data_IF_489901321746
#
_entry.id   IF_489901321746
#
_cell.length_a   1.000
_cell.length_b   1.000
_cell.length_c   1.000
_cell.angle_alpha   90.00
_cell.angle_beta   90.00
_cell.angle_gamma   90.00
#
_symmetry.space_group_name_H-M   'P 1'
#
loop_
_entity.id
_entity.type
_entity.pdbx_description
1 polymer ?
#
# COMPACT_ATOMS: atom_id res chain seq x y z
N UNK A 1 -2.55 -21.55 20.11
CA UNK A 1 -3.45 -21.30 19.09
C UNK A 1 -2.62 -21.92 17.59
N UNK A 2 -2.87 -23.12 17.11
CA UNK A 2 -2.42 -23.60 15.80
C UNK A 2 -3.10 -22.62 14.56
N UNK A 3 -2.70 -21.80 14.35
CA UNK A 3 -3.13 -21.00 12.91
C UNK A 3 -3.33 -21.84 12.01
N UNK A 4 -3.91 -21.82 10.85
CA UNK A 4 -4.12 -22.30 8.96
C UNK A 4 -2.88 -22.36 9.21
N UNK A 5 -2.34 -23.30 8.48
CA UNK A 5 -1.08 -23.69 7.37
C UNK A 5 -1.29 -24.24 6.55
N UNK A 6 -1.15 -23.75 5.46
CA UNK A 6 -1.36 -24.33 4.03
C UNK A 6 -0.85 -25.62 3.86
N UNK A 7 -1.00 -26.73 3.04
CA UNK A 7 -0.26 -27.48 2.65
C UNK A 7 0.40 -27.36 1.39
N UNK A 8 1.67 -27.10 1.57
CA UNK A 8 2.20 -26.38 0.21
C UNK A 8 3.46 -27.54 -0.39
N UNK A 9 3.38 -28.96 0.30
CA UNK A 9 4.12 -30.17 -0.20
C UNK A 9 4.64 -29.97 -1.49
N UNK A 10 3.26 -29.82 -3.08
CA UNK A 10 3.35 -29.96 -4.56
C UNK A 10 3.84 -28.80 -5.00
N UNK A 11 3.88 -27.65 -4.37
CA UNK A 11 4.50 -26.81 -5.19
C UNK A 11 6.01 -26.61 -4.71
N UNK A 12 6.71 -26.30 -5.66
CA UNK A 12 8.10 -25.35 -5.66
C UNK A 12 8.25 -24.60 -5.53
N UNK A 13 9.19 -23.90 -4.63
CA UNK A 13 8.69 -22.13 -3.76
C UNK A 13 10.32 -21.53 -4.64
N UNK A 14 9.81 -20.24 -5.49
CA UNK A 14 10.64 -19.65 -6.48
C UNK A 14 11.41 -18.47 -5.64
N UNK A 15 12.30 -18.71 -5.13
CA UNK A 15 13.12 -17.42 -4.35
C UNK A 15 12.91 -15.88 -5.09
N UNK A 16 12.44 -14.95 -5.19
CA UNK A 16 12.85 -13.48 -5.56
C UNK A 16 13.67 -12.79 -4.73
N UNK A 17 15.16 -12.54 -5.13
CA UNK A 17 16.32 -12.26 -4.89
C UNK A 17 15.90 -10.26 -5.12
N UNK A 18 15.75 -9.74 -4.24
CA UNK A 18 15.84 -8.04 -4.12
C UNK A 18 16.70 -7.29 -3.41
N UNK A 19 17.22 -6.49 -4.18
CA UNK A 19 18.08 -5.58 -3.48
C UNK A 19 17.54 -3.88 -3.01
N UNK A 20 18.08 -3.21 -2.18
CA UNK A 20 17.78 -2.17 -2.20
C UNK A 20 16.97 -1.06 -3.62
N UNK A 21 16.22 -0.96 -3.38
CA UNK A 21 14.98 0.04 -4.79
C UNK A 21 14.62 -1.13 -5.43
N UNK A 22 14.65 -2.41 -5.59
CA UNK A 22 14.06 -3.08 -6.51
C UNK A 22 12.53 -3.39 -6.00
N UNK A 23 11.41 -3.19 -7.05
CA UNK A 23 10.59 -3.32 -7.37
C UNK A 23 9.54 -5.01 -7.95
N UNK A 24 9.52 -5.59 -6.78
CA UNK A 24 8.11 -6.54 -7.02
C UNK A 24 7.38 -6.14 -7.67
N UNK A 25 7.08 -6.53 -8.38
CA UNK A 25 4.73 -7.16 -8.83
C UNK A 25 4.67 -7.84 -9.40
N UNK A 26 3.42 -8.44 -8.69
CA UNK A 26 3.04 -9.88 -9.13
C UNK A 26 2.01 -9.78 -8.84
N UNK A 27 0.91 -10.89 -9.83
CA UNK A 27 -0.23 -10.87 -9.23
C UNK A 27 -1.02 -11.50 -8.56
N UNK A 28 -2.11 -10.94 -7.71
CA UNK A 28 -2.97 -11.11 -6.70
C UNK A 28 -2.89 -13.09 -6.37
N UNK A 29 -3.63 -13.35 -7.39
CA UNK A 29 -3.58 -15.07 -7.70
C UNK A 29 -2.75 -15.69 -7.57
N UNK A 30 -1.28 -15.08 -7.79
CA UNK A 30 -0.31 -16.07 -7.54
C UNK A 30 0.06 -16.60 -5.98
N UNK A 31 0.25 -18.06 -5.84
CA UNK A 31 0.57 -18.39 -4.57
C UNK A 31 1.74 -17.86 -4.02
N UNK A 32 1.78 -17.08 -3.10
CA UNK A 32 2.93 -16.71 -2.36
C UNK A 32 2.86 -16.73 -1.35
N UNK A 33 4.00 -16.23 -0.33
CA UNK A 33 4.79 -16.27 0.91
C UNK A 33 5.93 -15.36 1.70
N UNK A 34 5.69 -14.87 2.43
CA UNK A 34 7.09 -14.76 3.12
C UNK A 34 7.72 -15.88 4.23
N UNK A 35 9.01 -15.63 3.55
CA UNK A 35 10.15 -16.95 3.55
C UNK A 35 10.14 -16.69 5.72
N UNK A 36 10.09 -17.36 6.32
CA UNK A 36 11.13 -17.09 8.01
C UNK A 36 12.07 -15.77 7.97
N UNK A 37 12.37 -15.06 8.58
CA UNK A 37 13.47 -14.57 8.71
C UNK A 37 14.25 -14.76 9.96
N UNK A 38 15.64 -15.08 9.34
CA UNK A 38 16.56 -16.09 10.06
C UNK A 38 17.96 -14.99 10.35
N UNK A 39 17.66 -13.96 9.90
CA UNK A 39 18.81 -13.12 9.79
C UNK A 39 19.17 -12.43 11.15
N UNK A 40 20.56 -12.48 11.60
CA UNK A 40 20.55 -12.02 12.76
C UNK A 40 21.53 -10.65 13.52
N UNK A 41 21.83 -9.94 12.39
CA UNK A 41 22.25 -8.53 12.54
C UNK A 41 22.05 -7.66 11.45
N UNK A 42 20.61 -8.00 10.79
CA UNK A 42 20.39 -7.59 9.82
C UNK A 42 18.46 -7.53 9.61
N UNK A 43 18.22 -6.07 8.85
CA UNK A 43 16.74 -5.76 9.04
C UNK A 43 16.31 -6.01 7.69
N UNK A 44 15.01 -7.04 7.46
CA UNK A 44 14.43 -7.08 6.29
C UNK A 44 13.59 -5.85 5.90
N UNK A 45 12.98 -4.85 5.16
CA UNK A 45 12.21 -4.13 4.74
C UNK A 45 11.44 -4.26 3.63
N UNK A 46 10.60 -3.97 3.94
CA UNK A 46 9.85 -4.03 2.02
C UNK A 46 8.42 -2.80 2.34
N UNK A 47 8.25 -1.85 1.33
CA UNK A 47 7.08 -1.14 1.59
C UNK A 47 6.19 -1.98 0.51
N UNK A 48 4.73 -2.27 1.29
CA UNK A 48 3.60 -2.32 0.40
C UNK A 48 3.31 -1.20 -0.47
N UNK A 49 3.20 -1.63 -1.54
CA UNK A 49 2.62 -0.04 -2.64
C UNK A 49 1.18 -1.16 -3.03
N UNK A 50 -0.08 -1.14 -2.84
CA UNK A 50 -1.31 -1.42 -3.66
C UNK A 50 -1.93 -0.47 -4.89
N UNK A 51 -1.86 -0.81 -5.82
CA UNK A 51 -2.20 -0.08 -7.29
C UNK A 51 -4.12 -0.22 -7.16
N UNK A 52 -4.90 0.94 -6.76
CA UNK A 52 -6.27 0.49 -7.35
C UNK A 52 -6.71 1.48 -8.38
N UNK A 53 -7.60 1.28 -8.92
CA UNK A 53 -8.18 2.05 -9.91
C UNK A 53 -8.55 3.61 -9.17
N UNK A 54 -8.57 5.26 -9.06
CA UNK A 54 -8.61 6.39 -8.53
C UNK A 54 -10.19 6.02 -7.98
N UNK A 55 -11.04 5.56 -8.92
CA UNK A 55 -12.65 5.81 -8.08
C UNK A 55 -12.84 6.95 -8.01
N UNK A 56 -13.16 8.00 -9.00
CA UNK A 56 -13.62 9.43 -9.08
C UNK A 56 -14.94 9.26 -8.85
N UNK A 57 -15.84 8.79 -8.94
CA UNK A 57 -17.33 8.53 -9.16
C UNK A 57 -17.53 8.32 -7.45
N UNK A 58 -16.39 7.74 -6.71
CA UNK A 58 -16.50 7.45 -5.19
C UNK A 58 -16.33 8.44 -4.66
N UNK A 59 -17.11 9.28 -4.21
CA UNK A 59 -16.65 10.98 -3.42
C UNK A 59 -16.63 10.28 -1.90
N UNK A 60 -17.16 9.28 -1.00
CA UNK A 60 -16.61 8.81 0.21
C UNK A 60 -15.69 8.22 0.51
N UNK A 61 -15.23 7.62 -0.84
CA UNK A 61 -13.81 7.11 -0.47
C UNK A 61 -12.44 8.07 -0.94
N UNK A 62 -12.92 8.35 -1.91
CA UNK A 62 -12.04 9.96 -2.49
C UNK A 62 -12.13 10.65 -1.28
N UNK A 63 -13.04 11.11 -0.38
CA UNK A 63 -12.79 12.32 0.31
C UNK A 63 -11.90 11.59 1.93
N UNK A 64 -12.18 10.08 2.04
CA UNK A 64 -11.24 9.16 2.88
C UNK A 64 -10.09 9.33 2.78
N UNK A 65 -9.93 8.74 1.42
CA UNK A 65 -8.08 9.29 0.81
C UNK A 65 -7.30 10.07 1.60
N UNK A 66 -8.36 11.28 0.87
CA UNK A 66 -7.57 12.81 1.26
C UNK A 66 -7.27 13.09 2.38
N UNK A 67 -8.77 12.69 3.03
CA UNK A 67 -8.40 12.99 4.67
C UNK A 67 -7.11 12.51 5.15
N UNK A 68 -7.13 10.88 4.86
CA UNK A 68 -6.23 10.27 5.71
C UNK A 68 -4.35 10.23 5.25
N UNK A 69 -4.50 11.10 4.06
CA UNK A 69 -2.94 11.92 3.41
C UNK A 69 -3.02 13.16 4.69
N UNK A 70 -4.03 14.03 4.29
CA UNK A 70 -3.82 15.72 4.89
C UNK A 70 -3.46 15.31 6.51
N UNK A 71 -4.15 14.66 7.22
CA UNK A 71 -4.06 14.27 8.80
C UNK A 71 -3.61 12.97 9.09
N UNK A 72 -2.53 12.49 8.49
CA UNK A 72 -1.91 11.57 8.12
C UNK A 72 -3.04 9.98 9.09
N UNK A 73 -4.01 9.80 9.02
CA UNK A 73 -4.61 8.76 9.82
C UNK A 73 -4.10 7.12 9.02
N UNK A 74 -4.03 6.45 10.46
CA UNK A 74 -4.10 5.29 9.64
C UNK A 74 -5.03 4.63 9.41
N UNK A 75 -5.19 3.30 8.54
CA UNK A 75 -6.77 2.72 8.11
C UNK A 75 -6.96 2.12 9.05
N UNK A 76 -8.70 2.59 9.09
CA UNK A 76 -9.36 1.82 10.05
C UNK A 76 -9.79 0.49 9.87
N UNK A 77 -9.23 -0.33 9.96
CA UNK A 77 -9.34 -2.19 9.40
C UNK A 77 -9.62 -3.08 10.87
N UNK A 78 -10.15 -4.03 10.70
CA UNK A 78 -10.22 -4.91 11.31
C UNK A 78 -8.40 -5.29 12.29
N UNK A 79 -7.89 -5.55 10.91
CA UNK A 79 -6.69 -6.15 11.68
C UNK A 79 -5.76 -4.86 11.44
N UNK A 80 -5.80 -3.58 11.17
CA UNK A 80 -4.75 -2.32 10.99
C UNK A 80 -4.74 -1.50 12.53
N UNK A 81 -4.43 -1.56 13.09
CA UNK A 81 -4.35 -0.40 14.35
C UNK A 81 -3.82 0.61 14.22
N UNK A 82 -3.07 1.20 13.58
CA UNK A 82 -1.93 2.58 13.44
C UNK A 82 -0.54 2.00 14.03
N UNK A 83 0.31 2.93 14.50
CA UNK A 83 1.10 3.23 15.80
C UNK A 83 0.42 3.82 16.54
N UNK A 84 0.42 2.99 17.89
CA UNK A 84 -0.21 3.88 18.69
C UNK A 84 0.17 5.15 19.90
N UNK A 85 2.02 5.54 18.91
CA UNK A 85 2.31 6.09 19.24
C UNK A 85 1.87 7.72 18.49
N UNK A 86 0.95 7.30 17.65
CA UNK A 86 1.13 8.32 16.12
C UNK A 86 2.14 9.19 16.02
N UNK A 87 3.20 8.36 15.50
CA UNK A 87 4.62 9.40 15.08
C UNK A 87 4.45 9.73 13.37
N UNK A 88 3.54 9.32 12.98
CA UNK A 88 2.93 9.45 11.17
C UNK A 88 2.40 11.45 11.63
N UNK A 89 1.54 11.19 12.72
CA UNK A 89 0.72 12.66 12.66
C UNK A 89 1.95 13.75 13.27
N UNK A 90 2.55 13.48 14.80
CA UNK A 90 3.39 14.38 15.49
C UNK A 90 4.77 14.60 14.94
N UNK A 91 5.14 13.37 13.99
CA UNK A 91 6.56 13.93 14.35
C UNK A 91 7.05 14.27 12.78
N UNK A 92 5.92 14.28 11.98
CA UNK A 92 6.15 14.60 10.71
C UNK A 92 5.04 15.50 9.74
N UNK A 93 5.95 16.26 9.03
CA UNK A 93 4.29 16.60 8.21
C UNK A 93 4.04 16.06 7.12
N UNK A 94 2.55 16.89 6.51
CA UNK A 94 2.22 16.15 5.21
C UNK A 94 3.08 16.65 4.10
N UNK A 95 2.91 15.14 3.43
CA UNK A 95 3.91 14.75 2.27
C UNK A 95 3.27 16.10 1.16
N UNK A 96 4.02 16.66 0.61
CA UNK A 96 3.91 17.55 -0.52
C UNK A 96 3.67 16.83 -1.74
N UNK A 97 2.78 16.99 -2.68
CA UNK A 97 1.93 16.08 -3.82
C UNK A 97 2.81 17.03 -4.91
N UNK A 98 3.11 16.44 -5.88
CA UNK A 98 3.74 16.48 -7.28
C UNK A 98 2.09 16.49 -8.09
N UNK A 99 1.98 17.38 -9.32
CA UNK A 99 0.89 17.24 -10.16
C UNK A 99 0.16 16.00 -10.29
N UNK A 100 1.17 14.83 -10.04
CA UNK A 100 0.96 13.55 -10.62
C UNK A 100 0.34 12.82 -9.42
N UNK A 101 0.72 13.36 -7.89
CA UNK A 101 0.18 12.90 -6.87
C UNK A 101 -1.23 13.20 -6.76
N UNK A 102 -1.37 14.51 -6.84
CA UNK A 102 -2.52 14.93 -6.37
C UNK A 102 -3.98 14.38 -7.17
N UNK A 103 -3.68 13.86 -8.20
CA UNK A 103 -4.71 13.23 -9.65
C UNK A 103 -4.46 11.47 -9.07
N UNK A 104 -3.48 11.03 -8.63
CA UNK A 104 -3.62 10.03 -8.52
C UNK A 104 -4.35 9.78 -6.32
N UNK A 105 -4.27 10.38 -5.84
CA UNK A 105 -4.73 10.75 -4.23
C UNK A 105 -6.43 11.15 -4.94
N UNK A 106 -6.86 12.01 -5.87
CA UNK A 106 -8.29 12.58 -6.16
C UNK A 106 -8.27 13.81 -5.61
N UNK A 107 -7.26 14.73 -5.43
CA UNK A 107 -7.48 16.28 -5.16
C UNK A 107 -7.62 17.22 -6.34
N UNK A 108 -7.40 16.35 -7.73
CA UNK A 108 -7.26 16.91 -9.02
C UNK A 108 -8.20 15.92 -9.84
N UNK A 109 -8.92 16.73 -10.64
CA UNK A 109 -9.28 15.24 -11.35
C UNK A 109 -8.28 14.80 -13.01
N UNK A 110 -8.86 13.38 -13.19
CA UNK A 110 -8.27 13.29 -14.65
C UNK A 110 -8.76 13.34 -15.53
N UNK A 111 -9.88 14.00 -15.59
CA UNK A 111 -11.06 14.78 -16.31
C UNK A 111 -10.49 16.17 -16.35
N UNK A 112 -10.04 16.70 -17.60
CA UNK A 112 -9.29 17.68 -17.58
C UNK A 112 -10.79 18.71 -18.71
N UNK A 113 -11.17 19.49 -18.54
CA UNK A 113 -12.42 19.90 -19.06
C UNK A 113 -13.01 19.91 -20.29
N UNK A 114 -11.93 19.39 -21.45
CA UNK A 114 -11.40 19.68 -22.60
C UNK A 114 -11.79 17.93 -23.17
N UNK A 115 -11.41 16.76 -22.73
CA UNK A 115 -11.27 15.73 -23.43
C UNK A 115 -12.95 15.00 -23.12
N UNK A 116 -13.51 14.93 -24.43
CA UNK A 116 -15.01 14.84 -24.40
C UNK A 116 -14.77 12.87 -24.08
N UNK A 117 -15.42 12.41 -23.21
CA UNK A 117 -15.62 11.22 -22.42
C UNK A 117 -15.96 10.34 -23.28
N UNK A 118 -15.37 9.34 -23.16
CA UNK A 118 -15.61 8.17 -24.59
C UNK A 118 -16.50 7.21 -24.16
#
# INVERSE_FOLDING_TARGET
>A
MNGYRANVSEFTPVKVLLCEGDLLIFSSKLCHGICQNVSIDKVRMAQYISMMPAQEYNESLRDWRIRSWRERLAPERYSIHGDPREWEKTKYQTAELSELGEKLLGLASWNTSEEPRK
#
